data_IF_848916602382
#
_entry.id   IF_848916602382
#
_cell.length_a   1.000
_cell.length_b   1.000
_cell.length_c   1.000
_cell.angle_alpha   90.00
_cell.angle_beta   90.00
_cell.angle_gamma   90.00
#
_symmetry.space_group_name_H-M   'P 1'
#
loop_
_entity.id
_entity.type
_entity.pdbx_description
1 polymer ?
#
# COMPACT_ATOMS: atom_id res chain seq x y z
N UNK A 1 17.33 21.51 -2.56
CA UNK A 1 15.83 21.18 -1.72
C UNK A 1 16.23 19.69 -0.97
N UNK A 2 16.68 18.59 -1.78
CA UNK A 2 16.53 17.38 -1.56
C UNK A 2 17.66 17.10 -1.02
N UNK A 3 18.28 17.66 -0.17
CA UNK A 3 19.43 17.17 1.45
C UNK A 3 18.63 17.98 2.36
N UNK A 4 17.91 19.12 2.20
CA UNK A 4 16.94 19.60 2.75
C UNK A 4 16.06 18.60 3.45
N UNK A 5 15.20 17.67 2.31
CA UNK A 5 14.06 16.48 2.40
C UNK A 5 14.90 15.59 3.32
N UNK A 6 16.55 15.34 3.40
CA UNK A 6 17.65 14.42 3.61
C UNK A 6 17.70 14.85 5.00
N UNK A 7 17.80 15.89 5.15
CA UNK A 7 17.90 16.90 6.52
C UNK A 7 17.36 15.67 8.40
N UNK A 8 15.77 15.73 7.42
CA UNK A 8 14.49 15.16 8.57
C UNK A 8 14.12 13.54 7.96
N UNK A 9 15.26 13.12 7.51
CA UNK A 9 14.88 11.41 6.88
C UNK A 9 16.15 10.54 7.44
N UNK A 10 16.02 9.64 7.89
CA UNK A 10 17.21 8.55 8.24
C UNK A 10 18.08 7.87 6.80
N UNK A 11 18.73 8.31 6.98
CA UNK A 11 20.17 7.76 5.89
C UNK A 11 20.62 6.46 5.97
N UNK A 12 19.52 5.69 6.39
CA UNK A 12 20.09 4.39 6.66
C UNK A 12 19.29 3.48 5.64
N UNK A 13 19.70 3.50 4.37
CA UNK A 13 19.10 3.32 3.14
C UNK A 13 19.21 1.88 3.07
N UNK A 14 20.76 1.08 3.54
CA UNK A 14 20.86 -0.32 3.75
C UNK A 14 20.27 -1.41 4.40
N UNK A 15 19.55 -0.94 5.43
CA UNK A 15 18.86 -1.43 6.43
C UNK A 15 17.58 -1.21 5.91
N UNK A 16 16.64 -0.06 5.48
CA UNK A 16 15.37 0.26 4.86
C UNK A 16 14.72 -1.01 4.24
N UNK A 17 13.31 -1.03 4.60
CA UNK A 17 12.42 -2.26 3.99
C UNK A 17 12.29 -1.72 2.48
N UNK A 18 12.37 -0.74 1.99
CA UNK A 18 12.37 -0.07 0.63
C UNK A 18 13.74 0.41 0.35
N UNK A 19 15.00 -0.13 0.26
CA UNK A 19 16.56 -0.23 -0.41
C UNK A 19 15.78 -0.33 -2.09
N UNK A 20 16.76 0.06 -3.00
CA UNK A 20 16.41 0.16 -4.23
C UNK A 20 14.88 0.40 -5.28
N UNK A 21 13.73 0.80 -4.04
CA UNK A 21 12.67 0.46 -4.36
C UNK A 21 12.08 2.18 -3.90
N UNK A 22 12.78 2.91 -3.71
CA UNK A 22 12.28 4.27 -3.11
C UNK A 22 12.57 5.68 -4.09
N UNK A 23 11.73 6.15 -3.70
CA UNK A 23 11.70 7.55 -4.81
C UNK A 23 12.77 8.55 -4.70
N UNK A 24 12.69 8.70 -3.42
CA UNK A 24 13.44 9.35 -2.49
C UNK A 24 15.08 9.10 -3.20
N UNK A 25 15.03 7.71 -2.45
CA UNK A 25 16.90 6.89 -2.90
C UNK A 25 16.97 7.29 -4.31
N UNK A 26 16.27 7.13 -5.50
CA UNK A 26 16.61 7.43 -6.74
C UNK A 26 17.08 8.79 -7.07
N UNK A 27 16.19 9.99 -6.83
CA UNK A 27 16.50 10.68 -6.83
C UNK A 27 17.78 11.41 -6.29
N UNK A 28 17.95 11.46 -4.94
CA UNK A 28 19.26 11.40 -4.38
C UNK A 28 20.70 10.61 -4.83
N UNK A 29 20.30 9.44 -5.41
CA UNK A 29 21.40 8.89 -6.42
C UNK A 29 21.83 9.44 -7.54
N UNK A 30 20.61 9.66 -8.46
CA UNK A 30 20.86 10.65 -9.86
C UNK A 30 21.51 12.04 -9.63
N UNK A 31 21.14 12.68 -8.41
CA UNK A 31 21.90 14.14 -7.76
C UNK A 31 23.33 14.14 -7.35
N UNK A 32 23.89 12.48 -7.54
CA UNK A 32 24.74 12.49 -6.63
C UNK A 32 24.62 12.83 -5.07
N UNK A 33 23.58 12.89 -4.29
CA UNK A 33 23.93 13.06 -3.29
C UNK A 33 23.72 12.16 -2.10
N UNK A 34 24.47 11.63 -1.44
CA UNK A 34 24.99 10.45 -0.65
C UNK A 34 25.15 11.29 1.02
N UNK A 35 25.06 12.27 1.12
CA UNK A 35 25.11 13.47 2.61
C UNK A 35 24.25 14.44 2.66
N UNK A 36 24.16 15.23 3.71
CA UNK A 36 23.19 16.42 3.86
C UNK A 36 24.09 17.39 4.39
N UNK A 37 24.26 18.76 4.12
CA UNK A 37 25.47 19.63 4.91
C UNK A 37 24.42 20.39 6.27
N UNK A 38 23.18 20.13 6.13
CA UNK A 38 22.19 20.91 7.30
C UNK A 38 22.44 20.02 8.22
N UNK A 39 22.28 20.61 9.53
CA UNK A 39 22.17 20.05 11.12
C UNK A 39 20.66 19.77 11.15
N UNK A 40 20.38 18.66 11.11
CA UNK A 40 18.59 18.26 12.06
C UNK A 40 18.88 17.90 13.27
N UNK A 41 17.69 18.69 14.27
CA UNK A 41 17.67 18.45 15.69
C UNK A 41 17.22 16.29 15.76
N UNK A 42 16.34 16.36 14.55
CA UNK A 42 16.22 14.65 14.70
C UNK A 42 15.90 14.51 13.43
N UNK A 43 16.90 13.16 12.84
CA UNK A 43 16.74 12.45 11.80
C UNK A 43 15.52 11.68 11.92
N UNK A 44 15.21 10.85 12.71
CA UNK A 44 14.16 10.44 13.59
C UNK A 44 13.02 11.30 14.47
N UNK A 45 12.09 10.99 13.95
CA UNK A 45 11.21 11.58 14.26
C UNK A 45 10.65 11.43 15.71
N UNK A 46 10.64 10.06 16.12
CA UNK A 46 10.88 9.46 17.61
C UNK A 46 9.22 8.86 17.51
N UNK A 47 8.15 8.93 16.87
CA UNK A 47 6.60 8.88 16.39
C UNK A 47 6.35 6.89 16.54
N UNK A 48 5.93 6.54 17.48
CA UNK A 48 5.84 4.87 17.13
C UNK A 48 5.27 4.79 16.04
N UNK A 49 5.43 3.57 15.49
CA UNK A 49 5.33 3.12 13.97
C UNK A 49 3.42 2.79 14.56
N UNK A 50 2.63 3.05 13.94
CA UNK A 50 1.45 2.77 13.46
C UNK A 50 0.89 1.46 12.66
N UNK A 51 0.78 0.35 13.72
CA UNK A 51 0.80 -0.68 12.85
C UNK A 51 -1.02 -1.25 13.48
N UNK A 52 -1.92 -0.88 13.98
CA UNK A 52 -3.49 -0.67 13.84
C UNK A 52 -4.07 -0.60 13.26
N UNK A 53 -4.57 -0.46 11.58
CA UNK A 53 -4.85 -0.68 10.39
C UNK A 53 -4.56 -1.88 9.94
N UNK A 54 -6.04 -2.83 9.96
CA UNK A 54 -5.80 -4.19 8.90
C UNK A 54 -5.19 -4.28 7.88
N UNK A 55 -5.18 -3.27 7.06
CA UNK A 55 -4.29 -3.22 5.89
C UNK A 55 -3.48 -2.33 5.43
N UNK A 56 -2.83 -1.51 6.12
CA UNK A 56 -1.72 -0.88 5.93
C UNK A 56 -0.88 -0.48 7.02
N UNK A 57 0.30 -0.02 7.31
CA UNK A 57 0.76 1.00 8.18
C UNK A 57 1.34 2.26 8.31
N UNK A 58 2.04 2.73 9.24
CA UNK A 58 2.39 4.14 9.17
C UNK A 58 3.91 4.34 10.00
N UNK A 59 4.83 4.53 9.45
CA UNK A 59 5.89 4.92 9.55
C UNK A 59 6.55 6.00 9.53
N UNK A 60 6.39 7.20 10.43
CA UNK A 60 6.72 8.85 10.41
C UNK A 60 8.12 9.13 10.38
N UNK A 61 8.90 7.96 10.43
CA UNK A 61 10.18 8.19 10.55
C UNK A 61 10.73 8.14 8.88
N UNK A 62 9.94 7.64 8.37
CA UNK A 62 10.24 7.30 6.59
C UNK A 62 9.50 8.78 6.04
N UNK A 63 8.78 9.80 6.61
CA UNK A 63 7.51 10.12 6.02
C UNK A 63 8.79 11.39 5.65
N UNK A 64 8.53 12.19 4.35
CA UNK A 64 9.17 13.41 3.58
C UNK A 64 8.66 14.60 3.41
N UNK A 65 6.90 14.48 4.60
CA UNK A 65 6.41 15.55 4.63
C UNK A 65 5.54 15.96 3.07
N UNK A 66 5.74 15.16 1.93
CA UNK A 66 5.47 15.59 0.55
C UNK A 66 3.52 15.84 0.40
N UNK A 67 3.54 15.06 1.65
CA UNK A 67 1.72 15.63 1.02
C UNK A 67 1.04 14.18 0.11
N UNK A 68 1.51 13.77 -0.69
CA UNK A 68 0.95 12.80 -1.71
C UNK A 68 -0.60 11.98 -1.40
N UNK A 69 -0.28 11.24 -0.16
CA UNK A 69 -1.15 10.76 0.93
C UNK A 69 -2.53 11.18 0.46
N UNK A 70 -2.22 12.49 1.49
CA UNK A 70 -3.26 13.69 1.57
C UNK A 70 -3.80 13.85 0.58
N UNK A 71 -3.41 14.25 -0.18
CA UNK A 71 -3.62 14.97 -1.85
C UNK A 71 -4.57 13.27 -2.52
N UNK A 72 -3.95 12.14 -2.36
CA UNK A 72 -4.77 11.13 -3.05
C UNK A 72 -6.08 10.93 -1.87
N UNK A 73 -5.84 10.91 -0.85
CA UNK A 73 -7.18 10.92 0.47
C UNK A 73 -8.34 11.93 -0.35
N UNK A 74 -7.83 12.99 0.11
CA UNK A 74 -8.74 14.28 -0.60
C UNK A 74 -9.44 14.26 -2.26
N UNK A 75 -8.42 14.15 -2.84
CA UNK A 75 -8.60 14.75 -4.43
C UNK A 75 -9.43 13.25 -5.09
N UNK A 76 -8.91 12.51 -4.45
CA UNK A 76 -8.78 10.99 -5.79
C UNK A 76 -9.99 10.36 -4.45
N UNK A 77 -9.72 9.97 -3.73
CA UNK A 77 -10.64 8.74 -3.21
C UNK A 77 -11.76 9.96 -2.24
N UNK A 78 -11.99 11.23 -1.28
CA UNK A 78 -12.68 11.92 -1.41
C UNK A 78 -12.76 11.68 0.35
N UNK A 79 -12.02 10.99 1.14
CA UNK A 79 -12.46 10.60 2.25
C UNK A 79 -12.17 11.89 3.39
N UNK A 80 -11.05 12.64 2.62
CA UNK A 80 -10.58 13.55 4.00
C UNK A 80 -9.58 12.82 5.44
N UNK A 81 -9.38 11.96 5.29
CA UNK A 81 -8.70 11.19 6.74
C UNK A 81 -7.57 11.67 6.87
N UNK A 82 -6.58 11.86 6.12
CA UNK A 82 -5.50 11.78 6.19
C UNK A 82 -5.09 13.65 6.30
N UNK A 83 -4.58 14.07 7.08
CA UNK A 83 -3.90 15.50 6.72
C UNK A 83 -2.58 16.02 7.71
N UNK A 84 -1.88 17.18 7.31
CA UNK A 84 -1.10 17.15 7.90
C UNK A 84 -0.89 18.46 9.18
N UNK A 85 -0.50 18.18 9.99
CA UNK A 85 -0.72 18.75 11.47
C UNK A 85 0.83 19.26 11.84
N UNK A 86 0.92 20.15 12.88
CA UNK A 86 2.46 20.83 13.32
C UNK A 86 2.79 21.40 12.38
N UNK A 87 3.80 22.10 12.40
CA UNK A 87 4.93 22.63 11.72
C UNK A 87 6.41 22.75 11.73
N UNK A 88 7.16 23.12 10.52
CA UNK A 88 8.80 23.24 10.77
C UNK A 88 8.87 21.59 10.76
N UNK A 89 9.66 20.90 11.14
CA UNK A 89 10.75 19.51 12.08
C UNK A 89 9.26 18.82 12.59
N UNK A 90 8.27 19.61 13.79
CA UNK A 90 7.21 18.90 14.07
C UNK A 90 6.10 18.59 12.97
N UNK A 91 6.38 18.89 11.70
CA UNK A 91 5.30 18.47 10.92
C UNK A 91 5.02 17.21 10.49
N UNK A 92 3.81 16.42 10.72
CA UNK A 92 3.17 15.38 10.30
C UNK A 92 1.96 14.66 9.61
N UNK A 93 1.93 13.70 9.06
CA UNK A 93 0.89 12.93 8.77
C UNK A 93 0.04 12.71 9.88
N UNK A 94 -1.29 12.85 9.90
CA UNK A 94 -2.18 12.51 11.21
C UNK A 94 -3.61 11.84 10.51
N UNK A 95 -4.27 11.30 11.12
CA UNK A 95 -5.37 10.90 10.89
C UNK A 95 -6.67 11.23 11.69
N UNK A 96 -7.74 11.90 11.03
CA UNK A 96 -8.69 12.79 11.27
C UNK A 96 -8.58 13.43 12.94
N UNK A 97 -8.49 13.47 13.72
CA UNK A 97 -8.06 14.11 15.10
C UNK A 97 -6.66 13.55 16.23
N UNK A 98 -5.78 13.20 15.12
CA UNK A 98 -4.82 12.31 15.25
C UNK A 98 -4.95 11.12 16.07
N UNK A 99 -5.94 9.99 15.94
CA UNK A 99 -6.67 8.93 16.23
C UNK A 99 -5.22 8.23 15.23
N UNK A 100 -5.57 7.02 16.15
CA UNK A 100 -4.78 5.87 15.15
C UNK A 100 -5.61 5.22 14.23
N UNK A 101 -4.41 4.92 13.24
CA UNK A 101 -5.08 5.22 11.78
C UNK A 101 -5.88 4.09 11.60
N UNK A 102 -6.38 2.27 12.54
CA UNK A 102 -6.86 1.80 12.34
C UNK A 102 -8.40 2.47 12.54
N UNK A 103 -8.23 3.01 14.35
CA UNK A 103 -9.42 3.88 14.53
C UNK A 103 -10.26 5.09 13.92
N UNK A 104 -9.72 5.01 12.56
CA UNK A 104 -9.77 7.03 11.93
C UNK A 104 -11.19 6.44 10.40
N UNK A 105 -11.88 7.15 10.88
CA UNK A 105 -12.91 6.95 9.59
C UNK A 105 -12.35 6.47 8.11
N UNK A 106 -11.27 5.91 8.25
CA UNK A 106 -10.36 5.33 6.75
C UNK A 106 -11.10 4.17 5.82
N UNK A 107 -11.53 4.49 4.90
CA UNK A 107 -12.24 3.23 3.76
C UNK A 107 -11.51 2.49 3.12
N UNK A 108 -9.63 2.48 4.04
CA UNK A 108 -9.06 1.35 3.48
C UNK A 108 -9.22 1.02 1.75
N UNK A 109 -9.05 1.91 1.33
CA UNK A 109 -8.98 2.02 -0.64
C UNK A 109 -7.52 1.95 -0.22
N UNK A 110 -6.32 2.18 0.28
CA UNK A 110 -4.81 1.68 -0.06
C UNK A 110 -4.27 2.99 -1.11
N UNK A 111 -4.86 4.08 -1.80
CA UNK A 111 -4.25 5.49 -2.33
C UNK A 111 -3.01 6.00 -1.90
N UNK A 112 -3.27 6.05 -0.59
CA UNK A 112 -1.90 6.61 0.24
C UNK A 112 -0.97 5.99 0.51
N UNK A 113 -1.05 4.70 0.61
CA UNK A 113 0.29 3.56 0.61
C UNK A 113 0.76 3.19 -0.89
N UNK A 114 -0.48 3.38 -2.04
CA UNK A 114 0.57 3.49 -3.19
C UNK A 114 1.38 4.50 -4.17
N UNK A 115 0.41 5.58 -3.29
CA UNK A 115 1.36 7.00 -4.01
C UNK A 115 2.53 7.33 -3.19
N UNK A 116 2.54 6.57 -1.74
CA UNK A 116 3.84 7.44 -0.67
C UNK A 116 5.16 6.91 -1.50
N UNK A 117 6.51 7.93 -1.26
CA UNK A 117 7.25 7.38 -2.39
C UNK A 117 8.72 6.65 -1.69
N UNK A 118 8.56 6.97 -0.12
CA UNK A 118 9.20 6.28 0.46
C UNK A 118 8.42 5.05 1.55
N UNK A 119 7.35 4.87 1.60
CA UNK A 119 6.81 3.75 1.97
C UNK A 119 6.57 3.91 3.48
N UNK A 120 6.63 5.01 3.78
CA UNK A 120 6.37 5.70 5.27
C UNK A 120 4.48 5.53 5.63
N UNK A 121 3.84 5.11 4.46
CA UNK A 121 2.34 4.44 4.18
C UNK A 121 2.48 3.30 3.50
N UNK A 122 2.43 1.69 3.95
CA UNK A 122 3.20 0.69 3.24
C UNK A 122 1.74 0.05 3.66
N UNK A 123 1.77 -1.26 2.63
CA UNK A 123 0.88 -2.16 2.70
C UNK A 123 1.29 -3.11 3.61
N UNK A 124 0.51 -3.82 4.59
CA UNK A 124 0.75 -4.92 5.49
C UNK A 124 1.08 -6.26 4.51
N UNK A 125 0.42 -6.64 3.44
CA UNK A 125 0.64 -7.78 2.99
C UNK A 125 1.62 -8.14 1.86
N UNK A 126 2.12 -6.94 1.27
CA UNK A 126 3.71 -6.96 0.70
C UNK A 126 4.32 -5.82 0.68
N UNK A 127 5.56 -5.70 1.01
CA UNK A 127 6.48 -4.67 0.80
C UNK A 127 6.96 -5.05 -0.60
N UNK A 128 7.13 -3.28 -1.14
CA UNK A 128 7.58 -2.81 -2.49
C UNK A 128 8.82 -3.55 -2.94
N UNK A 129 9.54 -3.87 -1.63
CA UNK A 129 10.95 -4.90 -2.06
C UNK A 129 10.57 -6.54 -1.85
N UNK A 130 9.67 -6.48 -1.93
CA UNK A 130 9.06 -8.02 -1.98
C UNK A 130 9.59 -8.46 -3.41
N UNK A 131 10.71 -10.24 -3.64
CA UNK A 131 10.96 -10.48 -4.93
C UNK A 131 9.46 -11.04 -5.21
N UNK A 132 8.77 -11.20 -6.29
CA UNK A 132 8.34 -11.97 -6.93
C UNK A 132 8.40 -12.63 -8.03
N UNK A 133 7.49 -13.67 -8.05
CA UNK A 133 8.29 -14.86 -9.64
C UNK A 133 7.91 -13.56 -10.88
N UNK A 134 6.48 -13.16 -10.82
CA UNK A 134 6.48 -13.01 -12.32
C UNK A 134 4.71 -11.61 -11.73
N UNK A 135 4.25 -10.94 -12.14
CA UNK A 135 3.21 -9.83 -12.62
C UNK A 135 2.34 -9.79 -13.09
N UNK A 136 1.04 -10.33 -13.43
CA UNK A 136 0.00 -10.78 -13.96
C UNK A 136 -1.09 -9.41 -14.14
N UNK A 137 -1.02 -8.53 -15.31
CA UNK A 137 -2.41 -7.72 -15.33
C UNK A 137 -3.42 -8.36 -15.36
N UNK A 138 -4.64 -8.10 -14.64
CA UNK A 138 -6.21 -8.82 -14.64
C UNK A 138 -7.27 -7.84 -14.54
N UNK A 139 -8.41 -7.99 -14.56
CA UNK A 139 -9.41 -6.81 -14.25
C UNK A 139 -9.96 -7.59 -13.10
N UNK A 140 -10.29 -6.75 -11.97
CA UNK A 140 -10.96 -6.75 -10.96
C UNK A 140 -12.65 -7.58 -11.50
N UNK A 141 -12.77 -8.50 -10.52
CA UNK A 141 -14.32 -9.23 -10.52
C UNK A 141 -15.02 -9.02 -9.85
N UNK A 142 -15.16 -7.65 -9.09
CA UNK A 142 -16.18 -7.67 -8.39
C UNK A 142 -17.08 -6.14 -8.33
N UNK A 143 -17.01 -5.47 -9.18
CA UNK A 143 -18.37 -4.80 -10.03
C UNK A 143 -18.07 -4.35 -11.45
N UNK A 144 -18.79 -3.88 -11.80
CA UNK A 144 -18.51 -3.18 -13.20
C UNK A 144 -17.94 -2.03 -13.77
N UNK A 145 -17.17 -1.59 -12.82
CA UNK A 145 -16.05 -0.54 -12.82
C UNK A 145 -15.09 -1.28 -13.63
N UNK A 146 -14.62 -2.55 -13.76
CA UNK A 146 -13.95 -3.31 -14.35
C UNK A 146 -12.23 -2.91 -14.06
N UNK A 147 -11.77 -2.16 -13.05
CA UNK A 147 -10.46 -1.74 -12.65
C UNK A 147 -9.55 -3.12 -12.99
N UNK A 148 -8.28 -1.99 -13.91
CA UNK A 148 -7.34 -2.94 -13.80
C UNK A 148 -6.04 -3.32 -12.81
N UNK A 149 -6.26 -4.37 -12.46
CA UNK A 149 -5.42 -4.39 -11.27
C UNK A 149 -4.04 -5.40 -11.86
N UNK A 150 -2.69 -5.61 -10.95
CA UNK A 150 -1.79 -6.07 -11.66
C UNK A 150 -1.12 -7.17 -10.32
N UNK A 151 -1.34 -8.63 -10.45
CA UNK A 151 -1.61 -9.04 -9.58
C UNK A 151 0.35 -10.17 -9.35
N UNK A 152 0.92 -9.71 -8.58
CA UNK A 152 1.98 -10.06 -7.92
C UNK A 152 1.87 -11.94 -7.50
N UNK A 153 2.79 -12.42 -8.26
CA UNK A 153 2.54 -13.80 -7.64
C UNK A 153 3.91 -14.18 -7.19
N UNK A 154 3.50 -15.25 -6.28
CA UNK A 154 4.79 -15.68 -5.81
C UNK A 154 4.25 -17.56 -5.57
N UNK A 155 5.12 -18.52 -5.60
CA UNK A 155 5.42 -19.67 -5.56
C UNK A 155 3.36 -20.36 -6.10
N UNK A 156 2.96 -19.92 -7.04
CA UNK A 156 2.00 -19.86 -7.39
C UNK A 156 0.97 -19.05 -7.16
N UNK A 157 0.99 -18.27 -5.97
CA UNK A 157 -0.15 -17.72 -5.44
C UNK A 157 0.02 -15.96 -5.42
N UNK A 158 -1.21 -15.59 -5.48
CA UNK A 158 -1.62 -14.20 -5.37
C UNK A 158 -0.96 -13.90 -3.91
N UNK A 159 0.13 -12.70 -4.29
CA UNK A 159 0.50 -12.45 -2.70
C UNK A 159 0.26 -10.92 -2.22
N UNK A 160 -0.33 -10.09 -3.53
CA UNK A 160 -0.28 -8.82 -3.53
C UNK A 160 -1.11 -8.61 -4.95
N UNK A 161 -1.66 -7.32 -4.85
CA UNK A 161 -2.26 -6.48 -5.59
C UNK A 161 -1.97 -5.24 -6.17
N UNK A 162 -1.48 -4.77 -7.03
CA UNK A 162 -1.12 -3.65 -7.45
C UNK A 162 -2.01 -2.55 -8.36
N UNK A 163 -2.22 -1.54 -8.20
CA UNK A 163 -2.89 -0.77 -9.62
C UNK A 163 -1.93 -0.33 -10.48
N UNK A 164 -1.98 -0.74 -12.24
CA UNK A 164 -1.25 -0.01 -12.75
C UNK A 164 -1.65 1.71 -12.98
N UNK A 165 -0.29 2.48 -12.96
CA UNK A 165 -0.68 4.38 -13.15
C UNK A 165 -1.47 4.09 -14.71
N UNK A 166 -0.94 3.56 -15.51
CA UNK A 166 -0.99 4.10 -17.52
C UNK A 166 -1.56 3.09 -17.84
N UNK A 167 -3.62 2.90 -16.54
CA UNK A 167 -4.43 2.49 -17.23
C UNK A 167 -6.06 3.41 -17.23
N UNK A 168 -6.25 3.32 -18.16
CA UNK A 168 -7.86 4.47 -18.85
C UNK A 168 -8.56 3.97 -17.68
N UNK A 169 -8.87 3.05 -17.14
CA UNK A 169 -10.53 2.59 -16.66
C UNK A 169 -9.83 3.35 -14.94
N UNK A 170 -8.78 3.28 -14.55
CA UNK A 170 -8.69 3.64 -13.06
C UNK A 170 -7.65 4.52 -12.48
N UNK A 171 -6.89 4.25 -13.62
CA UNK A 171 -5.71 5.07 -13.30
C UNK A 171 -4.88 5.50 -11.81
N UNK A 172 -4.53 3.98 -11.63
CA UNK A 172 -3.57 3.78 -10.25
C UNK A 172 -4.51 3.42 -9.01
N UNK A 173 -6.11 3.77 -8.94
CA UNK A 173 -6.69 3.42 -7.96
C UNK A 173 -8.06 2.63 -7.70
N UNK A 174 -7.73 1.88 -6.94
CA UNK A 174 -9.20 1.00 -6.61
C UNK A 174 -9.76 0.91 -5.42
N UNK A 175 -10.88 0.33 -4.79
CA UNK A 175 -10.98 0.43 -3.65
C UNK A 175 -10.47 -0.45 -2.55
N UNK A 176 -10.97 -1.07 -1.70
CA UNK A 176 -10.61 -1.88 -0.99
C UNK A 176 -10.75 -3.21 -1.70
N UNK A 177 -12.06 -3.92 -1.80
CA UNK A 177 -12.23 -4.57 -2.69
C UNK A 177 -11.45 -5.44 -3.89
N UNK A 178 -10.73 -4.55 -4.67
CA UNK A 178 -10.08 -4.63 -5.71
C UNK A 178 -8.23 -4.69 -4.77
N UNK A 179 -8.12 -4.43 -4.35
CA UNK A 179 -6.46 -3.80 -3.55
C UNK A 179 -6.26 -5.45 -2.71
N UNK A 180 -7.32 -5.32 -1.66
CA UNK A 180 -7.32 -6.43 -0.78
C UNK A 180 -8.09 -7.38 -0.33
N UNK A 181 -9.12 -7.37 -0.67
CA UNK A 181 -10.02 -8.79 -0.78
C UNK A 181 -9.77 -10.20 -2.07
N UNK A 182 -8.59 -10.01 -2.70
CA UNK A 182 -7.86 -11.66 -3.36
C UNK A 182 -8.12 -12.56 -3.03
N UNK A 183 -7.78 -12.88 -1.08
CA UNK A 183 -7.21 -14.51 -1.09
C UNK A 183 -8.86 -15.00 -1.36
N UNK A 184 -9.96 -14.89 -1.55
CA UNK A 184 -11.28 -15.45 -1.77
C UNK A 184 -10.61 -17.19 -2.92
N UNK A 185 -9.62 -16.21 -4.05
CA UNK A 185 -9.19 -17.26 -4.79
C UNK A 185 -8.66 -18.17 -4.45
N UNK A 186 -8.06 -18.67 -3.25
CA UNK A 186 -7.38 -20.21 -2.90
C UNK A 186 -7.94 -19.96 -1.57
N UNK A 187 -9.00 -19.72 -0.83
CA UNK A 187 -9.24 -19.70 0.41
C UNK A 187 -9.70 -21.29 0.41
N UNK A 188 -9.09 -21.84 1.61
CA UNK A 188 -9.58 -23.47 1.92
C UNK A 188 -11.10 -24.06 1.46
N UNK A 189 -11.62 -22.71 2.40
CA UNK A 189 -13.34 -23.40 1.64
C UNK A 189 -14.04 -23.18 0.71
N UNK A 190 -12.87 -23.10 -0.64
CA UNK A 190 -12.91 -22.36 -1.62
C UNK A 190 -13.68 -23.89 -2.35
N UNK A 191 -14.60 -24.04 -3.29
CA UNK A 191 -15.40 -25.28 -4.15
C UNK A 191 -14.19 -25.02 -5.02
N UNK A 192 -14.07 -26.44 -5.43
CA UNK A 192 -13.12 -27.39 -6.19
C UNK A 192 -13.69 -27.72 -7.32
N UNK A 193 -14.66 -28.24 -7.32
CA UNK A 193 -15.34 -29.83 -7.15
C UNK A 193 -17.32 -29.09 -7.45
N UNK A 194 -17.82 -29.33 -8.74
CA UNK A 194 -18.79 -29.71 -8.48
C UNK A 194 -19.87 -29.92 -7.32
N UNK A 195 -20.58 -30.12 -6.90
CA UNK A 195 -21.54 -30.34 -5.58
C UNK A 195 -22.94 -30.99 -5.67
N UNK A 196 -23.00 -32.23 -5.80
CA UNK A 196 -24.69 -32.62 -5.76
C UNK A 196 -25.49 -33.47 -4.68
N UNK A 197 -26.25 -32.89 -4.24
CA UNK A 197 -27.02 -32.75 -3.10
C UNK A 197 -27.48 -33.98 -2.95
N UNK A 198 -27.19 -35.25 -2.04
CA UNK A 198 -28.13 -36.24 -1.95
C UNK A 198 -27.48 -37.06 -1.11
N UNK A 199 -29.62 -37.33 -0.05
CA UNK A 199 -29.79 -37.38 0.78
C UNK A 199 -29.58 -36.06 2.03
N UNK A 200 -29.61 -35.54 1.61
CA UNK A 200 -29.25 -33.97 2.21
C UNK A 200 -28.03 -33.31 2.29
N UNK A 201 -27.07 -34.47 2.16
CA UNK A 201 -25.59 -33.66 1.70
C UNK A 201 -25.28 -33.76 0.56
N UNK A 202 -24.48 -32.65 0.61
CA UNK A 202 -23.33 -32.50 -0.34
C UNK A 202 -21.87 -33.46 -0.52
N UNK A 203 -22.19 -33.93 -2.00
CA UNK A 203 -21.04 -34.96 -2.52
C UNK A 203 -20.54 -34.36 -3.70
N UNK A 204 -19.03 -34.45 -3.80
CA UNK A 204 -18.24 -33.73 -5.31
C UNK A 204 -18.55 -34.75 -6.30
N UNK A 205 -18.97 -33.99 -7.01
CA UNK A 205 -18.97 -34.89 -8.78
C UNK A 205 -18.40 -34.04 -9.87
N UNK A 206 -18.39 -35.30 -10.70
CA UNK A 206 -17.60 -34.47 -12.12
C UNK A 206 -18.74 -33.68 -12.47
N UNK A 207 -18.15 -32.81 -13.59
CA UNK A 207 -18.81 -31.58 -14.66
C UNK A 207 -19.95 -32.61 -15.17
N UNK A 208 -19.71 -34.18 -15.91
CA UNK A 208 -20.53 -34.94 -16.50
C UNK A 208 -21.87 -35.30 -15.32
N UNK A 209 -21.34 -35.73 -14.60
CA UNK A 209 -22.50 -35.82 -13.71
C UNK A 209 -23.22 -34.71 -12.64
N UNK A 210 -23.15 -33.78 -12.80
CA UNK A 210 -23.82 -32.35 -12.79
C UNK A 210 -24.34 -31.86 -13.63
#
# INVERSE_FOLDING_TARGET
>A
IVELVLTDHPMECDSCEVNNNCELQTVANDLGISDHRYNSPKQHKGIPRDTSHDYMRMNLDNCINCGRCVRACDEIQGSFVLTMSGRGFESKITTDNDMMFGDSSCVSCGACAHTCPTDAISDVFQSKSAAVDKKVRTTCSYCGVGCNLEASIKDDKVVAIDTPKETEVNAGHTCIKGRYAFSFYDHPDRLKTPLIKRNGKFEEASWDEA
#
